data_IF_560356492417
#
_entry.id   IF_560356492417
#
_cell.length_a   1.000
_cell.length_b   1.000
_cell.length_c   1.000
_cell.angle_alpha   90.00
_cell.angle_beta   90.00
_cell.angle_gamma   90.00
#
_symmetry.space_group_name_H-M   'P 1'
#
loop_
_entity.id
_entity.type
_entity.pdbx_description
1 polymer ?
#
# COMPACT_ATOMS: atom_id res chain seq x y z
N UNK A 1 -38.74 2.51 -0.49
CA UNK A 1 -38.20 1.67 -0.12
C UNK A 1 -36.52 1.70 -0.95
N UNK A 2 -36.48 0.76 -2.36
CA UNK A 2 -35.56 0.77 -2.78
C UNK A 2 -34.19 1.75 -2.71
N UNK A 3 -34.58 2.96 -2.64
CA UNK A 3 -33.54 4.20 -2.88
C UNK A 3 -32.91 4.42 -1.12
N UNK A 4 -33.90 4.01 -0.31
CA UNK A 4 -33.25 4.32 1.10
C UNK A 4 -32.55 3.31 1.45
N UNK A 5 -32.76 1.94 0.78
CA UNK A 5 -31.69 0.78 0.87
C UNK A 5 -30.58 0.67 0.40
N UNK A 6 -30.83 1.61 -0.74
CA UNK A 6 -29.16 2.07 -1.63
C UNK A 6 -28.68 2.94 -1.33
N UNK A 7 -28.91 4.08 -0.06
CA UNK A 7 -28.57 4.86 0.70
C UNK A 7 -27.51 4.20 1.57
N UNK A 8 -28.58 2.94 2.54
CA UNK A 8 -27.66 2.17 3.53
C UNK A 8 -27.09 1.67 2.78
N UNK A 9 -27.23 0.82 1.87
CA UNK A 9 -25.89 0.20 1.22
C UNK A 9 -24.72 1.13 0.74
N UNK A 10 -24.83 1.77 0.27
CA UNK A 10 -23.83 3.28 0.13
C UNK A 10 -23.05 3.47 1.61
N UNK A 11 -24.16 3.75 2.58
CA UNK A 11 -23.23 4.18 3.54
C UNK A 11 -22.71 3.24 4.28
N UNK A 12 -23.02 1.30 4.25
CA UNK A 12 -21.79 0.70 4.59
C UNK A 12 -20.77 0.67 3.69
N UNK A 13 -20.44 1.10 2.31
CA UNK A 13 -19.85 1.13 1.34
C UNK A 13 -18.50 1.75 1.70
N UNK A 14 -19.00 3.23 2.07
CA UNK A 14 -18.04 3.85 2.73
C UNK A 14 -17.54 3.54 4.26
N UNK A 15 -18.27 3.20 4.69
CA UNK A 15 -17.85 2.02 6.13
C UNK A 15 -16.79 1.89 6.02
N UNK A 16 -16.73 0.56 5.12
CA UNK A 16 -15.75 -0.24 4.55
C UNK A 16 -14.73 0.07 3.83
N UNK A 17 -14.79 0.96 3.23
CA UNK A 17 -13.60 1.62 2.14
C UNK A 17 -13.03 2.72 3.18
N UNK A 18 -13.84 3.28 4.51
CA UNK A 18 -13.24 3.75 5.23
C UNK A 18 -12.19 2.93 6.42
N UNK A 19 -12.54 1.79 6.78
CA UNK A 19 -11.75 0.61 7.72
C UNK A 19 -10.43 0.29 6.54
N UNK A 20 -10.73 0.16 5.51
CA UNK A 20 -9.99 -0.27 4.29
C UNK A 20 -8.88 0.57 4.21
N UNK A 21 -9.11 2.15 3.74
CA UNK A 21 -8.65 3.25 3.92
C UNK A 21 -7.34 3.20 5.49
N UNK A 22 -7.74 2.92 6.34
CA UNK A 22 -7.13 3.19 8.02
C UNK A 22 -6.26 1.69 7.09
N UNK A 23 -6.89 0.69 7.26
CA UNK A 23 -5.59 -0.66 6.81
C UNK A 23 -4.58 -0.35 6.23
N UNK A 24 -4.73 0.09 4.72
CA UNK A 24 -3.42 0.63 3.77
C UNK A 24 -3.37 1.36 4.36
N UNK A 25 -3.04 2.92 5.06
CA UNK A 25 -2.46 3.66 5.90
C UNK A 25 -1.53 3.08 6.49
N UNK A 26 -2.15 2.09 7.57
CA UNK A 26 -1.39 1.56 8.90
C UNK A 26 0.11 0.83 7.47
N UNK A 27 -0.24 -0.03 6.83
CA UNK A 27 0.75 -0.71 6.01
C UNK A 27 1.60 -0.08 5.33
N UNK A 28 1.03 1.06 4.88
CA UNK A 28 1.88 2.09 4.24
C UNK A 28 3.10 2.60 5.05
N UNK A 29 2.48 2.95 6.00
CA UNK A 29 2.94 3.48 7.35
C UNK A 29 4.27 2.69 7.62
N UNK A 30 4.12 1.52 7.59
CA UNK A 30 5.20 0.20 8.17
C UNK A 30 5.92 -0.01 6.79
N UNK A 31 5.84 -0.19 5.46
CA UNK A 31 6.48 -0.76 4.46
C UNK A 31 7.46 0.28 4.65
N UNK A 32 7.07 2.02 4.34
CA UNK A 32 7.93 3.37 4.21
C UNK A 32 8.98 3.38 5.61
N UNK A 33 8.46 3.37 6.81
CA UNK A 33 9.36 3.12 7.86
C UNK A 33 10.77 2.23 7.86
N UNK A 34 10.25 0.86 7.32
CA UNK A 34 11.50 -0.02 7.76
C UNK A 34 12.17 0.44 6.13
N UNK A 35 11.32 0.61 5.02
CA UNK A 35 12.07 1.49 3.70
C UNK A 35 12.86 2.39 4.29
N UNK A 36 12.64 3.31 4.83
CA UNK A 36 13.26 4.45 5.22
C UNK A 36 14.79 4.19 6.22
N UNK A 37 14.88 3.28 7.10
CA UNK A 37 15.46 2.67 7.81
C UNK A 37 16.73 1.81 7.09
N UNK A 38 16.40 1.27 6.13
CA UNK A 38 17.25 0.23 5.31
C UNK A 38 17.87 0.96 4.43
N UNK A 39 16.96 2.00 3.75
CA UNK A 39 17.96 3.05 2.60
C UNK A 39 18.84 3.82 3.41
N UNK A 40 18.75 4.48 5.04
CA UNK A 40 19.28 4.66 5.53
C UNK A 40 20.71 4.23 6.00
N UNK A 41 20.62 3.18 6.33
CA UNK A 41 21.19 1.97 6.93
C UNK A 41 22.55 2.25 5.47
N UNK A 42 22.15 1.54 4.45
CA UNK A 42 23.01 1.87 2.97
C UNK A 42 23.30 3.50 2.74
N UNK A 43 22.67 3.81 2.76
CA UNK A 43 23.16 5.41 2.39
C UNK A 43 24.46 5.74 3.46
N UNK A 44 24.35 5.52 4.55
CA UNK A 44 25.21 5.86 5.58
C UNK A 44 26.42 5.06 5.68
N UNK A 45 26.70 3.88 4.82
CA UNK A 45 27.69 3.26 4.69
C UNK A 45 28.21 3.79 3.75
N UNK A 46 27.50 4.13 2.24
CA UNK A 46 28.02 4.36 1.16
C UNK A 46 28.55 5.88 1.33
N UNK A 47 28.18 6.68 2.16
CA UNK A 47 28.45 8.34 2.56
C UNK A 47 29.72 8.30 3.10
N UNK A 48 30.36 7.04 4.39
CA UNK A 48 31.19 6.73 5.10
C UNK A 48 32.43 6.49 4.07
N UNK A 49 31.86 5.26 3.50
CA UNK A 49 32.89 5.06 1.92
C UNK A 49 33.40 5.98 1.13
N UNK A 50 33.24 6.55 1.23
CA UNK A 50 32.86 7.68 -0.27
C UNK A 50 33.83 8.78 0.79
N UNK A 51 33.95 9.47 1.57
CA UNK A 51 34.58 10.23 2.66
C UNK A 51 35.54 9.53 3.17
N UNK A 52 35.92 8.16 3.11
CA UNK A 52 37.36 7.67 3.44
C UNK A 52 37.84 7.78 1.71
N UNK A 53 37.27 8.00 0.97
CA UNK A 53 37.87 7.90 -0.33
C UNK A 53 38.48 9.52 -0.60
N UNK A 54 37.90 10.31 0.07
CA UNK A 54 38.31 11.87 0.09
C UNK A 54 39.48 12.30 -0.04
N UNK A 55 39.81 13.34 -0.99
CA UNK A 55 41.61 13.57 -0.88
C UNK A 55 42.60 12.54 -1.65
N UNK A 56 41.90 11.33 -2.06
CA UNK A 56 43.10 10.34 -3.08
C UNK A 56 42.37 10.10 -3.94
N UNK A 57 42.92 9.83 -5.35
CA UNK A 57 42.22 9.45 -6.14
C UNK A 57 42.28 8.28 -6.79
N UNK A 58 43.84 7.55 -6.41
CA UNK A 58 44.62 6.31 -6.80
C UNK A 58 45.35 5.37 -5.83
N UNK A 59 45.55 5.92 -4.77
CA UNK A 59 46.56 5.11 -3.69
C UNK A 59 45.33 4.50 -2.31
N UNK A 60 44.44 5.42 -1.73
CA UNK A 60 43.35 4.68 -0.99
C UNK A 60 41.93 5.12 -1.12
N UNK A 61 41.16 4.62 -1.50
CA UNK A 61 39.50 4.23 -1.66
C UNK A 61 38.98 3.06 -1.30
N UNK A 62 37.79 3.40 -0.86
CA UNK A 62 36.78 2.35 -0.26
C UNK A 62 35.54 2.21 -1.39
N UNK A 63 35.23 3.17 -2.43
CA UNK A 63 34.65 2.83 -3.41
C UNK A 63 35.43 2.90 -4.56
N UNK A 64 35.01 2.38 -5.54
CA UNK A 64 35.92 1.86 -6.89
C UNK A 64 35.19 2.12 -8.14
N UNK A 65 35.10 2.54 -9.50
CA UNK A 65 34.37 2.54 -10.34
C UNK A 65 34.70 1.40 -11.09
N UNK A 66 36.22 1.29 -11.21
CA UNK A 66 37.00 0.44 -12.28
C UNK A 66 38.20 -0.65 -11.72
N UNK A 67 38.49 -0.07 -9.91
CA UNK A 67 39.51 -0.91 -9.56
C UNK A 67 41.10 -0.02 -9.44
N UNK A 68 40.98 0.77 -9.98
CA UNK A 68 42.12 1.79 -10.13
C UNK A 68 41.80 3.07 -9.46
N UNK A 69 40.73 3.84 -9.61
CA UNK A 69 40.00 5.18 -9.30
C UNK A 69 38.87 4.96 -8.25
N UNK A 70 38.94 6.12 -7.22
CA UNK A 70 37.92 6.26 -6.46
C UNK A 70 36.58 6.55 -7.30
N UNK A 71 35.70 5.63 -6.38
CA UNK A 71 34.73 6.40 -7.28
C UNK A 71 34.02 8.08 -6.89
N UNK A 72 33.37 8.98 -7.53
CA UNK A 72 33.08 9.63 -7.68
C UNK A 72 31.55 10.39 -7.51
N UNK A 73 31.18 9.56 -8.13
CA UNK A 73 29.25 9.71 -8.35
C UNK A 73 28.99 8.65 -7.83
N UNK A 74 28.28 8.87 -6.60
CA UNK A 74 27.03 7.49 -6.08
C UNK A 74 25.92 7.71 -6.79
N UNK A 75 25.37 8.31 -7.69
CA UNK A 75 24.21 7.88 -8.00
C UNK A 75 24.22 6.22 -9.14
N UNK A 76 22.99 5.90 -8.69
CA UNK A 76 22.18 5.01 -9.64
C UNK A 76 21.22 4.99 -10.03
N UNK A 77 20.50 4.94 -11.01
CA UNK A 77 19.25 5.47 -11.56
C UNK A 77 18.44 6.90 -11.14
N UNK A 78 19.47 8.04 -10.91
CA UNK A 78 18.88 9.00 -10.29
C UNK A 78 19.17 9.35 -8.84
N UNK A 79 19.30 7.99 -8.14
CA UNK A 79 19.36 7.86 -6.62
C UNK A 79 20.81 8.10 -6.15
N UNK A 80 20.85 8.92 -5.66
CA UNK A 80 22.17 8.88 -4.46
C UNK A 80 22.37 8.41 -4.00
N UNK A 81 23.52 7.01 -3.98
CA UNK A 81 23.30 6.20 -2.64
C UNK A 81 24.09 6.83 -1.42
N UNK A 82 25.02 8.28 -1.89
CA UNK A 82 25.13 9.08 -0.47
C UNK A 82 24.69 9.81 0.16
N UNK A 83 23.14 10.02 -0.45
CA UNK A 83 22.50 11.39 0.01
C UNK A 83 21.04 10.57 -0.04
N UNK A 84 20.72 10.44 1.32
CA UNK A 84 18.99 9.92 0.99
C UNK A 84 18.31 11.34 1.16
N UNK A 85 18.11 11.18 -0.18
CA UNK A 85 16.54 12.30 -0.31
C UNK A 85 15.19 11.52 -1.14
N UNK A 86 14.63 11.16 0.11
CA UNK A 86 13.33 10.42 -0.48
C UNK A 86 12.35 11.49 -1.09
N UNK A 87 12.28 11.76 -2.24
CA UNK A 87 10.79 12.03 -2.81
C UNK A 87 9.69 11.88 -2.31
N UNK A 88 9.30 13.32 -1.75
CA UNK A 88 8.34 13.72 -0.73
C UNK A 88 6.56 14.18 -2.11
N UNK A 89 6.54 12.98 -2.75
CA UNK A 89 5.34 13.12 -3.59
C UNK A 89 4.68 12.11 -4.03
N UNK A 90 3.29 11.89 -4.08
CA UNK A 90 2.34 11.02 -4.61
C UNK A 90 2.71 10.25 -5.61
N UNK A 91 3.55 8.50 -5.66
CA UNK A 91 4.00 8.10 -6.39
C UNK A 91 2.85 7.05 -6.49
N UNK A 92 2.63 5.95 -8.19
CA UNK A 92 2.28 4.80 -7.90
C UNK A 92 2.87 4.07 -7.18
N UNK A 93 1.85 3.04 -6.67
CA UNK A 93 2.43 1.71 -6.14
C UNK A 93 3.00 0.95 -7.13
N UNK A 94 3.38 1.15 -8.14
CA UNK A 94 3.84 0.53 -9.35
C UNK A 94 5.72 0.56 -8.83
N UNK A 95 6.04 -0.47 -8.27
CA UNK A 95 7.26 -1.28 -7.97
C UNK A 95 7.95 -0.80 -9.60
N UNK A 96 9.25 -0.75 -9.53
CA UNK A 96 9.83 -0.92 -10.97
C UNK A 96 10.17 -2.73 -11.16
N UNK A 97 9.59 -2.78 -12.08
CA UNK A 97 9.23 -4.27 -12.95
C UNK A 97 10.69 -4.84 -12.39
N UNK A 98 11.09 -5.72 -11.71
CA UNK A 98 12.07 -6.72 -11.76
C UNK A 98 12.55 -6.38 -10.50
N UNK A 99 12.59 -5.29 -10.14
CA UNK A 99 13.51 -4.86 -8.50
C UNK A 99 12.86 -5.68 -7.55
N UNK A 100 11.65 -5.90 -7.63
CA UNK A 100 10.63 -6.52 -6.25
C UNK A 100 10.16 -7.64 -6.98
N UNK A 101 10.11 -8.81 -6.52
CA UNK A 101 9.75 -10.12 -7.45
C UNK A 101 9.17 -10.63 -6.27
N UNK A 102 8.22 -11.83 -6.37
CA UNK A 102 7.73 -13.09 -5.40
C UNK A 102 8.77 -13.77 -4.66
N UNK A 103 10.19 -13.45 -4.99
CA UNK A 103 11.38 -14.83 -4.71
C UNK A 103 11.95 -13.70 -3.32
N UNK A 104 12.34 -11.82 -3.77
CA UNK A 104 12.80 -11.21 -3.07
C UNK A 104 13.04 -9.63 -3.96
N UNK A 105 14.04 -9.30 -3.46
CA UNK A 105 14.57 -8.07 -4.15
C UNK A 105 15.91 -8.52 -5.15
N UNK A 106 15.60 -8.46 -6.39
CA UNK A 106 15.84 -9.12 -7.38
C UNK A 106 17.56 -8.77 -7.85
N UNK A 107 17.95 -7.59 -7.60
CA UNK A 107 19.75 -7.06 -8.03
C UNK A 107 20.05 -7.39 -6.94
N UNK A 108 19.54 -7.68 -5.37
CA UNK A 108 20.77 -7.83 -4.60
C UNK A 108 21.08 -9.67 -4.62
N UNK A 109 21.94 -10.01 -4.97
CA UNK A 109 22.60 -11.17 -5.34
C UNK A 109 23.79 -11.60 -4.58
N UNK A 110 24.23 -12.31 -4.28
CA UNK A 110 25.57 -12.99 -3.85
C UNK A 110 26.63 -12.72 -4.52
N UNK A 111 27.38 -11.72 -4.02
CA UNK A 111 29.04 -11.48 -4.98
C UNK A 111 29.69 -10.94 -3.86
N UNK A 112 31.04 -11.54 -4.71
CA UNK A 112 32.10 -10.41 -4.13
C UNK A 112 32.06 -9.01 -4.01
N UNK A 113 32.17 -8.19 -3.42
CA UNK A 113 31.92 -6.58 -3.28
C UNK A 113 33.40 -5.83 -3.05
N UNK A 114 34.56 -6.93 -3.32
CA UNK A 114 35.59 -6.09 -2.79
C UNK A 114 36.51 -6.53 -4.74
N UNK A 115 37.22 -5.31 -4.98
CA UNK A 115 37.70 -5.45 -5.81
C UNK A 115 39.42 -6.16 -5.79
N UNK A 116 40.38 -6.81 -6.34
CA UNK A 116 40.85 -7.78 -6.40
C UNK A 116 42.37 -7.07 -5.54
N UNK A 117 42.52 -5.94 -5.52
CA UNK A 117 43.63 -5.30 -4.72
C UNK A 117 43.17 -4.19 -3.41
N UNK A 118 41.68 -4.12 -3.51
CA UNK A 118 40.61 -3.26 -2.83
C UNK A 118 41.58 -3.99 -1.09
N UNK A 119 42.29 -4.83 -0.90
CA UNK A 119 42.82 -5.54 0.31
C UNK A 119 44.54 -4.41 0.49
N UNK A 120 45.16 -3.21 -0.49
CA UNK A 120 45.52 -2.22 -0.53
C UNK A 120 45.26 -0.47 -0.42
N UNK A 121 44.41 -0.45 -0.39
CA UNK A 121 43.00 0.39 -0.77
C UNK A 121 42.36 1.20 -0.31
N UNK A 122 41.55 -0.39 1.06
CA UNK A 122 40.25 0.27 1.40
C UNK A 122 40.80 -0.44 3.06
N UNK A 123 41.00 0.85 3.79
CA UNK A 123 41.44 0.68 5.28
C UNK A 123 40.35 -0.14 6.25
N UNK A 124 38.78 -0.11 5.57
CA UNK A 124 37.88 -0.85 5.76
C UNK A 124 37.63 -2.56 6.19
N UNK A 125 38.95 -2.80 5.28
CA UNK A 125 38.48 -4.19 4.84
C UNK A 125 39.82 -4.39 5.85
N UNK A 126 40.85 -3.49 6.66
CA UNK A 126 41.83 -3.90 7.01
C UNK A 126 42.17 -4.37 8.79
N UNK A 127 42.70 -5.22 9.18
CA UNK A 127 43.48 -5.23 10.68
C UNK A 127 44.81 -5.14 10.38
N UNK A 128 45.51 -4.47 11.00
CA UNK A 128 47.42 -4.39 11.36
C UNK A 128 47.97 -5.46 11.74
N UNK A 129 46.81 -6.58 12.79
CA UNK A 129 47.33 -7.72 13.32
C UNK A 129 46.26 -8.58 13.67
N UNK A 130 46.03 -9.62 13.09
CA UNK A 130 45.30 -10.63 13.71
C UNK A 130 44.69 -10.81 14.64
N UNK A 131 46.27 -10.61 15.62
CA UNK A 131 45.67 -11.21 17.39
C UNK A 131 46.06 -10.41 18.01
N UNK A 132 45.48 -8.91 17.71
CA UNK A 132 45.34 -7.72 18.78
C UNK A 132 44.41 -6.50 18.07
N UNK A 133 44.06 -5.87 18.84
CA UNK A 133 43.42 -4.55 19.00
C UNK A 133 44.51 -3.04 18.41
N UNK A 134 44.21 -2.44 17.39
CA UNK A 134 44.95 -1.23 17.15
C UNK A 134 44.66 0.37 17.02
N UNK A 135 45.15 0.92 17.82
CA UNK A 135 43.81 2.02 17.42
C UNK A 135 44.32 2.73 15.86
N UNK A 136 45.09 2.28 14.88
CA UNK A 136 44.87 2.34 13.79
C UNK A 136 44.09 1.24 13.04
N UNK A 137 43.38 0.45 13.12
CA UNK A 137 42.43 -0.82 12.76
C UNK A 137 40.26 -0.06 12.73
N UNK A 138 40.12 0.06 11.68
CA UNK A 138 38.63 0.42 11.95
C UNK A 138 38.50 -0.65 12.55
N UNK A 139 38.57 -2.04 12.56
CA UNK A 139 37.57 -3.01 13.17
C UNK A 139 38.61 -3.94 14.21
N UNK A 140 38.35 -3.34 15.35
CA UNK A 140 39.57 -3.85 16.52
C UNK A 140 39.63 -5.39 17.04
N UNK A 141 38.92 -6.17 16.16
CA UNK A 141 38.89 -7.48 15.98
C UNK A 141 38.34 -8.16 14.62
N UNK A 142 39.73 -9.46 14.64
CA UNK A 142 39.19 -10.08 13.11
C UNK A 142 37.97 -10.69 13.04
N UNK A 143 37.36 -11.02 11.92
CA UNK A 143 36.46 -11.89 11.40
C UNK A 143 35.15 -11.38 10.81
N UNK A 144 34.03 -11.46 10.38
CA UNK A 144 33.07 -11.23 10.09
C UNK A 144 32.28 -9.88 10.74
N UNK A 145 32.09 -9.12 10.18
CA UNK A 145 31.01 -7.65 10.66
C UNK A 145 30.17 -7.48 9.48
N UNK A 146 29.25 -7.17 9.91
CA UNK A 146 27.55 -7.14 8.92
C UNK A 146 27.24 -5.81 9.36
N UNK A 147 26.98 -5.07 7.97
CA UNK A 147 26.95 -3.98 7.65
C UNK A 147 25.80 -3.36 7.27
N UNK A 148 25.47 -2.74 7.01
CA UNK A 148 24.14 -1.89 6.29
C UNK A 148 22.50 -2.49 6.86
N UNK A 149 22.71 -2.87 7.90
CA UNK A 149 21.46 -3.69 8.06
C UNK A 149 21.51 -5.34 8.04
N UNK A 150 22.58 -5.90 7.67
CA UNK A 150 22.57 -6.86 6.62
C UNK A 150 23.16 -7.47 5.94
N UNK A 151 22.98 -7.18 4.40
CA UNK A 151 23.73 -7.64 3.72
C UNK A 151 25.04 -7.37 3.38
N UNK A 152 25.92 -6.94 3.76
CA UNK A 152 27.24 -6.71 3.73
C UNK A 152 27.91 -7.32 5.27
N UNK A 153 28.57 -8.37 4.41
CA UNK A 153 29.63 -8.81 5.71
C UNK A 153 31.25 -8.72 5.38
N UNK A 154 31.55 -7.97 6.27
CA UNK A 154 33.42 -7.91 5.97
C UNK A 154 34.16 -8.64 6.85
N UNK A 155 35.32 -9.33 6.19
CA UNK A 155 35.71 -10.13 7.14
C UNK A 155 37.13 -9.22 7.51
N UNK A 156 37.51 -8.36 7.75
CA UNK A 156 38.76 -7.85 8.30
C UNK A 156 39.73 -8.48 8.60
N UNK A 157 41.03 -8.58 8.17
CA UNK A 157 42.24 -9.43 8.63
C UNK A 157 43.52 -8.25 8.22
N UNK A 158 44.24 -9.26 8.29
CA UNK A 158 45.78 -8.41 8.36
C UNK A 158 46.55 -9.12 7.04
N UNK A 159 45.87 -10.18 6.04
CA UNK A 159 46.12 -10.90 4.64
C UNK A 159 45.41 -11.08 4.04
N UNK A 160 43.97 -12.28 4.42
CA UNK A 160 43.01 -12.50 3.86
C UNK A 160 41.61 -11.68 3.81
N UNK A 161 41.36 -10.57 3.22
CA UNK A 161 40.19 -9.49 3.99
C UNK A 161 39.17 -10.15 2.68
N UNK A 162 38.09 -10.21 3.16
CA UNK A 162 37.08 -10.06 2.76
C UNK A 162 35.74 -9.18 2.39
N UNK A 163 34.89 -9.18 1.60
CA UNK A 163 34.09 -8.52 1.87
C UNK A 163 32.13 -9.29 0.59
N UNK A 164 31.53 -9.41 1.08
CA UNK A 164 30.33 -10.06 0.55
C UNK A 164 28.53 -9.83 0.67
N UNK A 165 28.36 -9.50 -0.18
CA UNK A 165 26.75 -9.29 -0.15
C UNK A 165 26.47 -11.05 0.03
N UNK A 166 25.30 -10.35 0.74
CA UNK A 166 24.21 -11.90 0.88
C UNK A 166 22.89 -11.23 -0.07
N UNK A 167 22.90 -12.59 -0.75
CA UNK A 167 21.12 -12.85 -1.37
C UNK A 167 20.22 -12.46 -1.21
N UNK A 168 19.34 -11.32 -0.90
CA UNK A 168 18.11 -10.87 -0.95
C UNK A 168 17.53 -11.88 -1.59
N UNK A 169 17.79 -12.01 -3.16
CA UNK A 169 16.81 -11.86 -4.11
C UNK A 169 15.75 -13.37 -4.05
N UNK A 170 16.55 -14.40 -3.07
CA UNK A 170 15.74 -15.37 -3.11
C UNK A 170 15.15 -15.80 -1.58
N UNK A 171 14.73 -14.81 -0.74
CA UNK A 171 14.93 -14.52 0.41
C UNK A 171 13.08 -14.92 0.73
N UNK A 172 12.57 -15.04 -0.30
CA UNK A 172 11.00 -15.71 -0.38
C UNK A 172 10.30 -16.22 -0.85
N UNK A 173 9.20 -16.86 -0.77
CA UNK A 173 8.27 -17.99 -1.34
C UNK A 173 6.70 -17.08 -1.88
N UNK A 174 6.30 -17.27 -3.16
CA UNK A 174 5.27 -16.76 -3.44
C UNK A 174 5.16 -15.68 -3.28
N UNK A 175 5.60 -14.62 -2.76
CA UNK A 175 5.47 -13.21 -2.01
C UNK A 175 5.64 -13.13 -0.79
N UNK A 176 6.00 -14.14 0.17
CA UNK A 176 6.46 -14.02 1.73
C UNK A 176 7.56 -14.58 2.38
N UNK A 177 7.83 -14.06 3.22
CA UNK A 177 8.62 -14.80 4.06
C UNK A 177 7.64 -15.33 5.56
N UNK A 178 7.56 -16.53 5.81
CA UNK A 178 7.57 -17.11 6.77
C UNK A 178 7.85 -16.99 8.58
N UNK A 179 9.45 -16.78 8.37
CA UNK A 179 10.02 -16.64 9.36
C UNK A 179 11.32 -14.79 9.14
N UNK A 180 9.97 -13.95 9.24
CA UNK A 180 10.70 -12.42 9.13
C UNK A 180 11.74 -12.12 9.84
N UNK A 181 12.58 -12.94 10.90
CA UNK A 181 13.83 -12.51 11.66
C UNK A 181 14.62 -11.47 11.43
N UNK A 182 15.27 -11.67 10.07
CA UNK A 182 16.01 -10.47 9.63
C UNK A 182 15.59 -8.83 9.02
N UNK A 183 15.69 -7.54 9.55
CA UNK A 183 15.80 -6.37 8.86
C UNK A 183 15.05 -6.80 7.69
N UNK A 184 15.43 -7.30 6.55
CA UNK A 184 15.37 -7.01 5.26
C UNK A 184 14.36 -7.84 4.67
N UNK A 185 13.90 -9.13 5.81
CA UNK A 185 12.74 -9.59 5.71
C UNK A 185 11.56 -8.81 5.95
N UNK A 186 11.34 -8.28 7.40
CA UNK A 186 10.68 -7.56 7.55
C UNK A 186 10.38 -6.79 6.84
N UNK A 187 11.18 -5.91 6.16
CA UNK A 187 11.06 -4.86 4.99
C UNK A 187 10.32 -5.44 4.31
N UNK A 188 10.74 -6.63 3.47
CA UNK A 188 9.95 -7.35 2.61
C UNK A 188 8.40 -7.76 2.98
N UNK A 189 8.35 -8.43 3.24
CA UNK A 189 6.90 -8.70 4.24
C UNK A 189 6.24 -7.15 4.18
N UNK A 190 6.74 -6.42 4.70
CA UNK A 190 5.35 -4.82 4.95
C UNK A 190 5.65 -4.78 3.47
N UNK A 191 6.34 -4.63 2.25
CA UNK A 191 6.28 -4.09 1.45
C UNK A 191 4.90 -4.98 0.54
N UNK A 192 5.52 -6.15 0.68
CA UNK A 192 4.40 -7.28 -0.13
C UNK A 192 3.31 -7.58 0.35
N UNK A 193 2.82 -7.21 2.29
CA UNK A 193 1.36 -7.02 2.35
C UNK A 193 0.78 -5.52 2.00
N UNK A 194 1.64 -4.42 1.90
CA UNK A 194 1.01 -3.49 1.34
C UNK A 194 0.55 -3.52 -0.67
N UNK A 195 1.32 -3.95 -1.10
CA UNK A 195 1.22 -4.89 -2.40
C UNK A 195 -0.32 -5.30 -2.39
N UNK A 196 -0.08 -6.51 -1.69
CA UNK A 196 -1.32 -7.06 -1.83
C UNK A 196 -2.71 -6.80 -1.04
N UNK A 197 -2.81 -5.58 -0.67
CA UNK A 197 -3.74 -5.11 0.30
C UNK A 197 -4.60 -4.49 -0.85
N UNK A 198 -6.17 -5.18 -1.17
CA UNK A 198 -7.05 -5.10 -1.57
C UNK A 198 -7.60 -3.40 -1.18
N UNK A 199 -7.73 -3.06 -2.56
CA UNK A 199 -8.58 -1.54 -2.64
C UNK A 199 -9.87 -1.63 -2.55
N UNK A 200 -10.64 -1.21 -1.69
CA UNK A 200 -12.25 -0.99 -2.18
C UNK A 200 -12.68 0.64 -2.69
N UNK A 201 -13.57 0.67 -3.32
CA UNK A 201 -14.28 1.58 -4.25
C UNK A 201 -15.42 0.97 -4.45
N UNK A 202 -15.97 2.33 -3.91
CA UNK A 202 -17.34 2.79 -4.00
C UNK A 202 -18.26 3.08 -5.29
N UNK A 203 -17.45 3.18 -6.22
CA UNK A 203 -17.66 3.92 -7.69
C UNK A 203 -16.78 4.64 -7.82
N UNK A 204 -16.40 5.65 -8.92
CA UNK A 204 -15.66 6.70 -9.32
C UNK A 204 -16.64 8.04 -9.18
N UNK A 205 -18.11 7.66 -9.24
CA UNK A 205 -18.60 9.11 -9.57
C UNK A 205 -20.33 8.13 -8.95
N UNK A 206 -21.39 8.95 -9.30
CA UNK A 206 -22.40 8.49 -8.20
C UNK A 206 -23.11 7.33 -9.40
N UNK A 207 -23.02 7.58 -10.58
CA UNK A 207 -23.40 6.28 -11.43
C UNK A 207 -22.98 4.66 -11.44
N UNK A 208 -21.62 5.08 -10.96
CA UNK A 208 -20.72 4.10 -11.49
C UNK A 208 -21.00 3.42 -9.66
N UNK A 209 -21.43 4.04 -8.73
CA UNK A 209 -21.46 3.84 -7.41
C UNK A 209 -22.96 3.21 -7.06
N UNK A 210 -23.66 3.86 -7.60
CA UNK A 210 -25.29 2.86 -7.68
C UNK A 210 -24.97 2.12 -8.38
N UNK A 211 -25.00 1.70 -9.84
CA UNK A 211 -24.66 1.00 -9.79
C UNK A 211 -24.03 -0.40 -9.39
N UNK A 212 -22.51 -0.15 -9.05
CA UNK A 212 -21.97 -1.07 -8.79
C UNK A 212 -22.64 -1.90 -7.66
N UNK A 213 -22.96 -0.74 -6.78
CA UNK A 213 -23.88 -1.62 -5.12
C UNK A 213 -25.15 -2.62 -5.68
N UNK A 214 -25.75 -2.27 -7.15
CA UNK A 214 -26.89 -3.11 -7.51
C UNK A 214 -25.93 -4.31 -7.68
N UNK A 215 -25.53 -4.34 -8.75
CA UNK A 215 -24.69 -5.12 -9.31
C UNK A 215 -23.67 -6.14 -8.78
N UNK A 216 -23.35 -5.51 -7.68
CA UNK A 216 -22.71 -6.71 -6.69
C UNK A 216 -23.69 -6.70 -4.96
N UNK A 217 -24.96 -7.15 -5.25
CA UNK A 217 -25.92 -7.48 -4.64
C UNK A 217 -25.63 -6.55 -3.55
N UNK A 218 -25.48 -5.63 -3.36
CA UNK A 218 -25.28 -4.57 -1.54
C UNK A 218 -26.25 -4.32 -1.21
N UNK A 219 -27.53 -3.90 -2.40
CA UNK A 219 -28.71 -3.45 -2.40
C UNK A 219 -29.70 -4.55 -2.09
N UNK A 220 -29.42 -5.93 -2.89
CA UNK A 220 -30.36 -6.99 -2.78
C UNK A 220 -30.00 -7.56 -1.09
N UNK A 221 -29.01 -7.38 -0.49
CA UNK A 221 -28.52 -8.24 0.83
C UNK A 221 -28.88 -6.91 1.92
N UNK A 222 -29.10 -5.97 1.61
CA UNK A 222 -29.56 -5.10 2.36
C UNK A 222 -31.26 -4.78 2.70
N UNK A 223 -31.78 -5.02 1.34
CA UNK A 223 -33.10 -5.13 0.91
C UNK A 223 -33.77 -6.01 1.67
N UNK A 224 -33.20 -7.32 1.90
CA UNK A 224 -33.34 -8.47 2.84
C UNK A 224 -33.24 -8.19 4.04
N UNK A 225 -32.18 -8.08 4.27
CA UNK A 225 -31.79 -7.65 5.68
C UNK A 225 -32.91 -6.48 6.62
N UNK A 226 -33.74 -5.75 5.44
CA UNK A 226 -34.53 -4.57 6.46
C UNK A 226 -36.40 -5.47 5.86
N UNK A 227 -36.09 -6.51 5.21
CA UNK A 227 -37.44 -7.45 5.11
C UNK A 227 -37.36 -8.06 6.36
N UNK A 228 -36.56 -8.72 7.13
CA UNK A 228 -36.16 -9.91 7.93
C UNK A 228 -36.74 -9.21 9.22
N UNK A 229 -35.99 -8.27 9.52
CA UNK A 229 -36.51 -6.92 10.35
C UNK A 229 -37.80 -6.96 10.72
N UNK A 230 -38.55 -5.89 9.41
CA UNK A 230 -39.97 -5.87 9.15
C UNK A 230 -40.81 -7.28 10.06
N UNK A 231 -40.30 -8.63 9.63
CA UNK A 231 -41.12 -9.37 9.51
C UNK A 231 -40.35 -10.62 9.82
N UNK A 232 -39.57 -10.74 11.21
CA UNK A 232 -38.83 -11.54 11.89
C UNK A 232 -39.16 -13.07 11.71
N UNK A 233 -40.62 -13.60 11.89
CA UNK A 233 -40.69 -15.09 11.43
C UNK A 233 -40.95 -15.65 9.82
N UNK A 234 -40.45 -14.86 9.24
CA UNK A 234 -40.27 -15.14 7.87
C UNK A 234 -39.53 -16.39 7.74
N UNK A 235 -39.61 -17.36 6.92
CA UNK A 235 -38.93 -18.75 6.66
C UNK A 235 -37.82 -18.24 6.19
N UNK A 236 -36.75 -19.21 6.74
CA UNK A 236 -35.26 -19.04 6.10
C UNK A 236 -34.79 -18.68 4.80
N UNK A 237 -34.28 -17.68 4.32
CA UNK A 237 -34.09 -17.31 2.69
C UNK A 237 -34.98 -16.89 2.14
N UNK A 238 -36.45 -16.60 2.58
CA UNK A 238 -37.62 -15.68 2.11
C UNK A 238 -37.60 -14.33 2.12
N UNK A 239 -36.59 -13.94 2.86
CA UNK A 239 -36.94 -12.26 3.15
C UNK A 239 -35.41 -12.07 1.68
N UNK A 240 -34.44 -12.98 1.18
CA UNK A 240 -33.91 -12.94 0.36
C UNK A 240 -34.75 -13.12 -1.17
N UNK A 241 -35.72 -13.87 -1.28
CA UNK A 241 -36.42 -13.89 -2.76
C UNK A 241 -37.13 -12.95 -2.71
N UNK A 242 -37.84 -12.15 -1.73
CA UNK A 242 -39.13 -11.10 -1.17
C UNK A 242 -37.79 -9.93 -2.03
N UNK A 243 -36.53 -10.30 -1.11
CA UNK A 243 -35.92 -8.85 -2.00
C UNK A 243 -35.45 -8.77 -3.29
N UNK A 244 -34.96 -9.68 -4.03
CA UNK A 244 -35.00 -10.61 -5.62
C UNK A 244 -36.09 -9.96 -5.99
N UNK A 245 -37.54 -10.14 -5.53
CA UNK A 245 -38.54 -10.36 -6.39
C UNK A 245 -38.58 -8.54 -6.71
N UNK A 246 -38.71 -7.55 -5.68
CA UNK A 246 -38.30 -6.38 -5.91
C UNK A 246 -37.79 -5.83 -6.62
N UNK A 247 -36.54 -6.29 -6.52
CA UNK A 247 -35.63 -5.55 -7.65
C UNK A 247 -35.76 -6.23 -8.88
N UNK A 248 -36.31 -6.95 -8.85
CA UNK A 248 -36.62 -7.61 -10.45
C UNK A 248 -37.95 -6.57 -11.27
N UNK A 249 -38.96 -6.28 -10.64
CA UNK A 249 -39.90 -5.95 -10.59
C UNK A 249 -39.88 -4.35 -11.01
N UNK A 250 -38.63 -3.96 -10.20
CA UNK A 250 -38.28 -2.63 -10.48
C UNK A 250 -37.17 -2.20 -11.73
N UNK A 251 -36.24 -3.51 -12.28
CA UNK A 251 -35.13 -3.46 -12.98
C UNK A 251 -35.88 -3.85 -14.42
N UNK A 252 -37.57 -4.22 -14.51
CA UNK A 252 -38.02 -4.42 -16.25
C UNK A 252 -37.03 -5.42 -16.69
N UNK A 253 -37.40 -6.22 -17.70
CA UNK A 253 -37.34 -6.89 -18.09
C UNK A 253 -35.78 -7.26 -19.19
N UNK A 254 -34.82 -5.87 -19.37
CA UNK A 254 -33.80 -6.22 -20.11
C UNK A 254 -32.11 -6.41 -19.16
N UNK A 255 -31.53 -6.81 -20.04
CA UNK A 255 -30.28 -7.13 -19.02
C UNK A 255 -29.25 -6.19 -18.66
N UNK A 256 -30.01 -4.87 -18.12
CA UNK A 256 -29.31 -3.94 -17.73
C UNK A 256 -30.07 -3.29 -15.83
N UNK A 257 -29.81 -4.26 -15.43
CA UNK A 257 -30.58 -4.44 -13.90
C UNK A 257 -30.14 -3.05 -13.06
N UNK A 258 -28.44 -2.71 -13.28
CA UNK A 258 -28.29 -1.66 -12.49
C UNK A 258 -28.85 0.28 -12.90
N UNK A 259 -28.29 -0.18 -14.18
CA UNK A 259 -28.68 1.26 -15.03
C UNK A 259 -30.47 1.46 -14.62
N UNK A 260 -31.25 0.46 -14.95
CA UNK A 260 -31.97 0.77 -14.59
C UNK A 260 -33.17 0.94 -13.22
N UNK A 261 -32.41 0.04 -12.22
CA UNK A 261 -32.52 0.42 -10.67
C UNK A 261 -32.49 2.13 -10.28
N UNK A 262 -31.05 2.11 -10.89
CA UNK A 262 -30.48 3.56 -10.53
C UNK A 262 -31.60 4.63 -11.41
N UNK A 263 -31.88 4.56 -12.63
CA UNK A 263 -32.69 5.14 -13.25
C UNK A 263 -34.56 6.01 -12.89
N UNK A 264 -34.52 4.60 -11.69
CA UNK A 264 -35.40 4.45 -11.28
C UNK A 264 -35.68 5.42 -9.73
N UNK A 265 -34.72 4.87 -9.32
CA UNK A 265 -34.05 5.69 -7.94
C UNK A 265 -33.86 7.30 -8.18
N UNK A 266 -32.86 7.87 -9.25
CA UNK A 266 -33.11 9.21 -9.78
C UNK A 266 -34.79 9.98 -9.76
N UNK A 267 -35.22 9.04 -10.69
CA UNK A 267 -36.68 9.89 -10.98
C UNK A 267 -37.32 9.53 -9.77
N UNK A 268 -37.30 9.21 -8.65
CA UNK A 268 -38.19 8.73 -8.08
C UNK A 268 -38.22 10.58 -7.32
N UNK A 269 -39.56 10.86 -6.79
CA UNK A 269 -40.19 12.02 -6.46
C UNK A 269 -39.95 12.21 -5.19
N UNK A 270 -39.25 13.26 -4.09
CA UNK A 270 -39.14 13.08 -3.13
C UNK A 270 -39.51 14.46 -2.55
N UNK A 271 -39.99 14.70 -1.84
CA UNK A 271 -40.38 16.15 -0.73
C UNK A 271 -39.18 17.25 -0.92
N UNK A 272 -39.25 18.69 -0.98
CA UNK A 272 -38.15 19.37 -1.52
C UNK A 272 -38.68 20.54 -0.95
N UNK A 273 -37.76 21.58 -0.44
CA UNK A 273 -38.48 22.93 0.17
C UNK A 273 -37.77 23.93 -0.62
N UNK A 274 -38.44 24.48 -1.68
CA UNK A 274 -37.80 25.46 -2.37
C UNK A 274 -39.12 26.73 -2.54
N UNK A 275 -37.78 27.95 -1.77
CA UNK A 275 -38.84 29.16 -1.58
C UNK A 275 -39.89 28.89 -0.17
N UNK A 276 -39.40 28.41 0.37
CA UNK A 276 -40.31 28.36 1.48
C UNK A 276 -41.51 27.39 1.47
N UNK A 277 -41.84 26.73 0.53
CA UNK A 277 -42.81 25.58 -0.12
C UNK A 277 -42.42 24.38 -0.13
N UNK A 278 -42.98 23.25 0.54
CA UNK A 278 -42.77 22.00 0.10
C UNK A 278 -43.08 21.13 -1.55
N UNK A 279 -42.37 20.89 -2.07
CA UNK A 279 -42.62 20.41 -3.40
C UNK A 279 -42.03 19.12 -3.81
N UNK A 280 -42.95 18.05 -4.43
CA UNK A 280 -42.20 16.93 -5.27
C UNK A 280 -41.13 17.35 -6.30
N UNK A 281 -39.95 17.11 -6.13
CA UNK A 281 -39.19 17.29 -6.70
C UNK A 281 -38.48 15.87 -6.90
N UNK A 282 -37.91 15.75 -8.42
CA UNK A 282 -37.16 14.34 -8.54
C UNK A 282 -35.77 14.17 -8.02
N UNK A 283 -35.42 13.22 -7.32
CA UNK A 283 -33.90 13.52 -7.25
C UNK A 283 -32.90 13.79 -7.73
N UNK A 284 -32.84 13.15 -9.23
CA UNK A 284 -32.09 13.97 -10.22
C UNK A 284 -32.31 15.36 -10.57
N UNK A 285 -32.89 16.07 -10.13
CA UNK A 285 -33.13 17.68 -9.88
C UNK A 285 -32.68 18.52 -8.63
N UNK A 286 -32.31 17.34 -7.46
CA UNK A 286 -31.96 18.19 -6.15
C UNK A 286 -30.15 17.81 -6.31
N UNK A 287 -29.27 18.55 -6.39
CA UNK A 287 -27.78 19.10 -6.52
C UNK A 287 -27.75 18.33 -5.16
N UNK A 288 -27.99 18.94 -4.17
CA UNK A 288 -27.14 19.08 -2.59
C UNK A 288 -27.86 17.55 -2.15
N UNK A 289 -26.93 17.01 -1.35
CA UNK A 289 -26.75 15.79 -0.96
C UNK A 289 -27.45 15.70 0.53
N UNK A 290 -27.54 17.09 1.27
CA UNK A 290 -27.88 17.29 2.28
C UNK A 290 -29.86 17.89 2.48
N UNK A 291 -30.28 18.35 0.63
CA UNK A 291 -31.53 18.40 0.62
C UNK A 291 -32.00 17.06 0.44
N UNK A 292 -31.60 16.33 -0.62
CA UNK A 292 -32.10 14.70 -0.56
C UNK A 292 -32.26 14.17 0.69
N UNK A 293 -31.53 14.06 1.45
CA UNK A 293 -31.66 14.11 2.49
C UNK A 293 -32.31 14.41 3.67
N UNK A 294 -32.94 15.71 3.53
CA UNK A 294 -33.82 16.46 4.32
C UNK A 294 -35.28 15.83 3.51
N UNK A 295 -35.31 15.86 2.26
CA UNK A 295 -36.60 15.33 1.59
C UNK A 295 -37.08 14.06 1.89
N UNK A 296 -36.15 12.85 1.93
CA UNK A 296 -36.46 11.45 2.35
C UNK A 296 -37.37 11.66 3.62
N UNK A 297 -36.65 12.42 5.01
CA UNK A 297 -37.16 13.06 6.05
C UNK A 297 -38.13 13.11 5.88
N UNK A 298 -38.93 14.03 5.57
CA UNK A 298 -39.83 14.88 5.12
C UNK A 298 -41.31 14.11 4.84
N UNK A 299 -40.58 12.79 3.85
CA UNK A 299 -41.86 12.45 2.82
C UNK A 299 -42.02 11.18 4.28
N UNK A 300 -41.18 11.05 4.68
CA UNK A 300 -41.32 9.67 6.32
C UNK A 300 -42.78 10.29 6.89
N UNK A 301 -41.95 11.41 7.66
CA UNK A 301 -42.73 12.18 8.40
C UNK A 301 -44.32 12.36 7.99
N UNK A 302 -44.32 12.79 6.80
CA UNK A 302 -45.65 12.79 6.36
C UNK A 302 -46.59 11.52 6.33
N UNK A 303 -46.05 10.22 5.67
CA UNK A 303 -46.75 9.46 6.01
C UNK A 303 -47.22 8.57 7.46
N UNK A 304 -46.27 8.97 8.13
CA UNK A 304 -46.30 8.85 9.48
C UNK A 304 -47.64 9.15 10.42
N UNK A 305 -47.93 11.13 10.56
CA UNK A 305 -48.54 11.80 10.61
C UNK A 305 -49.91 11.14 9.99
N UNK A 306 -49.95 10.88 8.83
CA UNK A 306 -51.19 10.38 7.59
C UNK A 306 -51.86 8.91 8.50
N UNK A 307 -50.78 7.96 9.26
CA UNK A 307 -51.23 6.77 9.78
C UNK A 307 -51.73 6.46 11.25
N UNK A 308 -51.76 8.30 11.71
CA UNK A 308 -52.04 8.10 13.42
C UNK A 308 -53.35 9.44 13.14
#
# INVERSE_FOLDING_TARGET
>A
MVAAVTAAAAGKSVQDATEKARNIQKKAIKAVALGALQAGRISELVHLLKQMSHGCTSNGFCLTADGTNALTDTKVEQIDCAALTPLLAPQSLEYVAGKFTPTGFADVTTGDSKENRAGNKCVFLHKTSAASASPSDFFQSTGPHTLAGGPLTVTAHDSNVQATITALNGIADGGRISQATAPYHKLYNAVAELKETTKHSCGLDEAGAIEGLINYNSVATQLAAMIKTAKPDLPDGEDAKQAEAILTAIAAKDNNRGKNIRDKILNTKIENVKNGNLIETAISEISSAAERITGYLLGHNKTRIQLA
#
